data_IF_985870622791
#
_entry.id   IF_985870622791
#
_cell.length_a   1.000
_cell.length_b   1.000
_cell.length_c   1.000
_cell.angle_alpha   90.00
_cell.angle_beta   90.00
_cell.angle_gamma   90.00
#
_symmetry.space_group_name_H-M   'P 1'
#
loop_
_entity.id
_entity.type
_entity.pdbx_description
1 polymer ?
#
# COMPACT_ATOMS: atom_id res chain seq x y z
N UNK A 1 14.84 11.41 14.90
CA UNK A 1 14.28 9.79 15.06
C UNK A 1 15.26 9.16 14.94
N UNK A 2 15.89 8.45 16.15
CA UNK A 2 17.43 7.04 16.18
C UNK A 2 16.18 6.14 16.00
N UNK A 3 17.08 5.31 16.26
CA UNK A 3 16.28 3.92 17.12
C UNK A 3 16.23 3.69 18.67
N UNK A 4 16.54 4.44 19.42
CA UNK A 4 16.27 4.43 20.47
C UNK A 4 15.19 5.09 20.85
N UNK A 5 15.24 6.51 20.41
CA UNK A 5 13.85 7.03 20.29
C UNK A 5 12.63 6.32 19.69
N UNK A 6 13.01 5.69 18.53
CA UNK A 6 11.45 5.07 17.94
C UNK A 6 11.51 3.59 19.14
N UNK A 7 12.38 3.06 19.76
CA UNK A 7 12.05 2.04 20.39
C UNK A 7 11.77 2.52 21.94
N UNK A 8 11.81 3.82 22.16
CA UNK A 8 11.07 4.16 23.27
C UNK A 8 9.32 4.49 22.87
N UNK A 9 9.31 4.96 21.57
CA UNK A 9 7.94 5.60 21.58
C UNK A 9 7.22 4.09 21.20
N UNK A 10 7.43 2.84 21.04
CA UNK A 10 7.03 1.79 20.76
C UNK A 10 7.03 0.78 21.67
N UNK A 11 7.68 0.67 22.66
CA UNK A 11 8.03 0.22 24.56
C UNK A 11 6.07 0.02 24.96
N UNK A 12 5.49 1.30 24.97
CA UNK A 12 4.29 1.48 26.10
C UNK A 12 3.21 0.55 25.02
N UNK A 13 3.13 0.79 23.65
CA UNK A 13 2.65 0.02 22.57
C UNK A 13 2.66 -1.56 22.34
N UNK A 14 3.58 -2.04 22.55
CA UNK A 14 4.46 -3.40 22.77
C UNK A 14 4.08 -3.85 24.19
N UNK A 15 3.99 -3.20 25.29
CA UNK A 15 3.74 -3.63 26.20
C UNK A 15 1.91 -3.97 26.37
N UNK A 16 1.15 -2.42 26.31
CA UNK A 16 -0.22 -2.52 26.00
C UNK A 16 -0.26 -4.02 25.51
N UNK A 17 0.28 -4.38 23.80
CA UNK A 17 -0.30 -5.46 23.39
C UNK A 17 0.27 -6.66 24.04
N UNK A 18 0.84 -6.41 24.76
CA UNK A 18 1.24 -8.21 25.44
C UNK A 18 0.60 -8.09 26.60
N UNK A 19 -0.03 -7.24 26.82
CA UNK A 19 -1.30 -7.22 28.37
C UNK A 19 -2.50 -7.55 27.60
N UNK A 20 -2.78 -6.85 26.41
CA UNK A 20 -4.40 -6.34 25.33
C UNK A 20 -4.17 -7.36 24.19
N UNK A 21 -4.25 -8.35 24.17
CA UNK A 21 -3.65 -8.44 22.33
C UNK A 21 -4.99 -7.70 21.79
N UNK A 22 -6.02 -7.95 22.06
CA UNK A 22 -7.71 -7.29 21.73
C UNK A 22 -7.26 -6.03 21.01
N UNK A 23 -6.36 -5.19 21.85
CA UNK A 23 -6.41 -3.01 22.06
C UNK A 23 -5.21 -3.68 20.43
N UNK A 24 -4.37 -4.29 20.00
CA UNK A 24 -3.51 -4.44 19.01
C UNK A 24 -4.95 -4.02 17.28
N UNK A 25 -5.99 -4.87 17.46
CA UNK A 25 -6.53 -4.77 16.68
C UNK A 25 -6.93 -3.27 15.77
N UNK A 26 -6.57 -3.08 15.25
CA UNK A 26 -6.89 -1.48 14.11
C UNK A 26 -7.80 -2.34 13.38
N UNK A 27 -8.67 -1.37 13.36
CA UNK A 27 -9.84 -0.80 12.17
C UNK A 27 -9.53 -0.07 10.90
N UNK A 28 -9.03 -0.42 9.77
CA UNK A 28 -9.37 0.73 8.87
C UNK A 28 -10.65 1.26 7.95
N UNK A 29 -10.53 2.41 7.97
CA UNK A 29 -12.08 2.55 7.07
C UNK A 29 -11.97 3.59 6.18
N UNK A 30 -12.20 3.62 4.53
CA UNK A 30 -13.26 4.31 3.72
C UNK A 30 -14.25 4.49 3.40
N UNK A 31 -14.69 5.62 2.77
CA UNK A 31 -16.21 6.24 2.51
C UNK A 31 -15.62 6.38 1.03
N UNK A 32 -16.50 5.65 -0.06
CA UNK A 32 -16.47 6.84 -1.21
C UNK A 32 -17.91 7.20 -1.93
N UNK A 33 -18.23 8.20 -1.98
CA UNK A 33 -19.58 8.48 -2.51
C UNK A 33 -19.45 8.68 -3.89
N UNK A 34 -20.97 8.05 -4.67
CA UNK A 34 -20.86 7.84 -5.85
C UNK A 34 -21.49 9.16 -7.10
N UNK A 35 -21.40 9.59 -7.44
CA UNK A 35 -20.98 10.77 -8.76
C UNK A 35 -21.57 9.93 -9.91
N UNK A 36 -22.82 9.48 -10.14
CA UNK A 36 -23.11 9.09 -11.03
C UNK A 36 -23.05 9.40 -12.72
N UNK A 37 -23.37 10.58 -12.63
CA UNK A 37 -23.46 11.29 -14.07
C UNK A 37 -22.00 11.96 -14.08
N UNK A 38 -21.00 11.82 -13.35
CA UNK A 38 -19.59 12.20 -13.45
C UNK A 38 -18.60 10.71 -13.96
N UNK A 39 -19.24 9.15 -13.74
CA UNK A 39 -19.11 8.23 -13.91
C UNK A 39 -17.84 7.95 -12.67
N UNK A 40 -17.90 8.70 -11.48
CA UNK A 40 -16.86 8.95 -10.49
C UNK A 40 -17.13 8.51 -8.88
N UNK A 41 -16.12 8.58 -7.75
CA UNK A 41 -16.05 8.12 -6.95
C UNK A 41 -15.63 9.01 -6.14
N UNK A 42 -16.07 9.49 -4.97
CA UNK A 42 -15.20 10.93 -4.53
C UNK A 42 -14.97 10.22 -3.07
N UNK A 43 -13.67 9.87 -2.83
CA UNK A 43 -13.11 8.75 -1.78
C UNK A 43 -13.08 10.04 -0.56
N UNK A 44 -13.00 10.28 0.11
CA UNK A 44 -12.58 10.97 1.63
C UNK A 44 -11.49 10.44 2.29
N UNK A 45 -10.47 10.81 2.23
CA UNK A 45 -8.99 10.55 2.07
C UNK A 45 -8.93 11.70 3.29
N UNK A 46 -7.50 11.31 4.64
CA UNK A 46 -7.15 11.52 5.81
C UNK A 46 -6.26 13.28 5.16
N UNK A 47 -5.96 13.48 3.93
CA UNK A 47 -5.64 14.73 3.88
C UNK A 47 -6.28 15.34 2.86
N UNK A 48 -7.90 15.27 2.45
CA UNK A 48 -8.35 15.62 1.41
C UNK A 48 -9.51 14.75 0.65
N UNK A 49 -10.06 15.13 -0.47
CA UNK A 49 -10.64 14.31 -0.98
C UNK A 49 -10.34 13.99 -2.32
N UNK A 50 -10.35 12.69 -2.89
CA UNK A 50 -10.10 11.64 -4.42
C UNK A 50 -11.18 11.32 -4.83
N UNK A 51 -11.15 12.08 -5.99
CA UNK A 51 -11.98 12.15 -7.08
C UNK A 51 -11.55 11.00 -7.91
N UNK A 52 -11.84 9.71 -7.83
CA UNK A 52 -11.83 8.37 -8.29
C UNK A 52 -12.51 8.33 -9.81
N UNK A 53 -12.03 7.94 -10.97
CA UNK A 53 -12.72 7.71 -12.39
C UNK A 53 -11.97 6.63 -13.06
N UNK A 54 -12.83 6.28 -14.26
CA UNK A 54 -12.44 5.51 -15.05
C UNK A 54 -10.85 5.89 -15.65
N UNK A 55 -10.27 4.62 -15.76
CA UNK A 55 -8.96 4.59 -16.65
C UNK A 55 -9.20 4.87 -17.76
N UNK A 56 -8.22 5.50 -18.68
CA UNK A 56 -8.22 5.62 -20.24
C UNK A 56 -8.53 4.80 -21.00
N UNK A 57 -7.78 3.41 -20.74
CA UNK A 57 -7.84 2.48 -21.16
C UNK A 57 -9.73 1.58 -20.68
N UNK A 58 -10.53 2.05 -20.16
CA UNK A 58 -11.77 2.04 -19.98
C UNK A 58 -12.49 2.77 -20.19
N UNK A 59 -12.20 4.27 -20.98
CA UNK A 59 -12.94 5.50 -21.25
C UNK A 59 -13.29 6.56 -20.39
N UNK A 60 -12.11 6.64 -19.44
CA UNK A 60 -11.99 7.59 -18.90
C UNK A 60 -11.05 9.00 -19.53
N UNK A 61 -10.69 10.27 -19.33
CA UNK A 61 -9.99 11.17 -19.70
C UNK A 61 -8.92 11.48 -19.07
N UNK A 62 -8.39 10.76 -18.30
CA UNK A 62 -7.50 10.87 -17.30
C UNK A 62 -7.39 12.08 -16.63
N UNK A 63 -8.46 12.81 -16.29
CA UNK A 63 -8.62 13.83 -15.19
C UNK A 63 -8.38 13.26 -13.91
N UNK A 64 -9.11 12.27 -13.79
CA UNK A 64 -9.35 11.43 -12.37
C UNK A 64 -8.78 10.18 -11.64
N UNK A 65 -8.15 10.32 -10.98
CA UNK A 65 -7.51 9.07 -9.87
C UNK A 65 -8.23 7.95 -10.45
N UNK A 66 -7.34 7.27 -10.90
CA UNK A 66 -7.46 5.30 -10.77
C UNK A 66 -7.00 4.74 -9.65
N UNK A 67 -8.08 3.96 -9.45
CA UNK A 67 -8.29 3.08 -8.60
C UNK A 67 -6.98 2.06 -8.74
N UNK A 68 -6.75 1.71 -9.75
CA UNK A 68 -5.12 0.75 -9.80
C UNK A 68 -4.03 1.71 -9.73
N UNK A 69 -3.92 2.79 -9.99
CA UNK A 69 -2.74 3.51 -9.39
C UNK A 69 -2.73 4.11 -7.89
N UNK A 70 -3.92 4.27 -7.42
CA UNK A 70 -4.54 4.08 -5.70
C UNK A 70 -3.78 3.14 -4.68
N UNK A 71 -4.25 2.11 -5.53
CA UNK A 71 -3.86 0.84 -4.88
C UNK A 71 -2.41 0.21 -4.88
N UNK A 72 -1.45 0.70 -5.67
CA UNK A 72 0.22 0.99 -6.03
C UNK A 72 0.70 2.21 -5.15
N UNK A 73 -0.14 2.57 -4.93
CA UNK A 73 0.09 4.16 -4.16
C UNK A 73 0.14 3.51 -2.87
N UNK A 74 -0.80 3.54 -1.91
CA UNK A 74 -1.24 2.11 -1.05
C UNK A 74 0.18 1.39 -0.16
N UNK A 75 0.68 0.32 -1.27
CA UNK A 75 1.93 -0.22 -1.32
C UNK A 75 3.20 0.58 -0.98
N UNK A 76 3.57 1.28 -2.06
CA UNK A 76 4.59 2.47 -1.66
C UNK A 76 4.70 2.66 -0.47
N UNK A 77 3.40 3.32 -0.16
CA UNK A 77 3.60 4.36 1.38
C UNK A 77 3.71 3.24 2.27
N UNK A 78 2.85 2.07 2.08
CA UNK A 78 3.12 1.00 3.18
C UNK A 78 4.83 0.49 3.50
N UNK A 79 5.34 0.24 2.08
CA UNK A 79 6.70 -0.05 2.41
C UNK A 79 7.55 0.58 2.51
N UNK A 80 7.35 1.85 1.87
CA UNK A 80 8.37 3.24 2.43
C UNK A 80 8.15 3.89 3.68
N UNK A 81 7.34 3.65 4.26
CA UNK A 81 7.22 3.77 5.88
C UNK A 81 8.00 3.04 6.73
N UNK A 82 7.25 2.06 6.39
CA UNK A 82 8.00 0.45 6.76
C UNK A 82 9.71 0.03 7.15
N UNK A 83 10.07 0.40 4.99
CA UNK A 83 11.34 0.71 5.62
C UNK A 83 12.37 1.36 6.28
N UNK A 84 11.50 3.13 6.34
CA UNK A 84 12.24 3.94 6.80
C UNK A 84 12.32 3.43 8.68
N UNK A 85 11.20 2.92 9.01
CA UNK A 85 11.24 2.25 10.41
C UNK A 85 12.25 1.12 10.70
N UNK A 86 12.25 0.15 9.59
CA UNK A 86 13.43 -0.73 9.68
C UNK A 86 14.49 -0.32 9.70
N UNK A 87 14.74 0.60 8.60
CA UNK A 87 16.26 1.23 8.58
C UNK A 87 16.81 1.87 9.95
N UNK A 88 16.06 2.56 10.84
CA UNK A 88 16.14 3.78 11.54
C UNK A 88 16.19 2.01 12.91
N UNK A 89 15.74 1.00 13.06
CA UNK A 89 15.49 0.17 13.93
C UNK A 89 16.83 -0.68 13.64
N UNK A 90 17.64 -0.70 12.80
CA UNK A 90 18.91 -1.76 12.19
C UNK A 90 20.13 -0.48 12.26
N UNK A 91 19.17 0.64 12.39
CA UNK A 91 21.21 1.31 12.57
C UNK A 91 21.57 1.86 11.14
N UNK A 92 20.62 1.78 9.77
CA UNK A 92 21.22 1.80 8.50
C UNK A 92 20.45 3.11 8.26
N UNK A 93 21.60 3.80 7.69
CA UNK A 93 21.26 5.14 7.04
C UNK A 93 20.83 5.34 5.49
N UNK A 94 19.76 5.62 5.57
CA UNK A 94 19.30 5.92 3.76
C UNK A 94 19.28 7.17 3.36
N UNK A 95 20.54 7.69 2.55
CA UNK A 95 20.45 9.34 2.39
C UNK A 95 19.59 9.34 1.52
N UNK A 96 19.17 8.62 0.24
CA UNK A 96 17.72 8.69 -0.17
C UNK A 96 17.15 7.16 -0.69
N UNK A 97 15.87 7.44 -1.25
CA UNK A 97 15.51 6.08 -1.43
C UNK A 97 14.53 6.80 -2.53
N UNK A 98 14.20 5.45 -3.21
CA UNK A 98 13.04 5.87 -3.94
C UNK A 98 12.44 4.40 -4.17
N UNK A 99 10.95 4.17 -4.01
CA UNK A 99 10.32 2.63 -4.13
C UNK A 99 9.33 2.93 -5.50
N UNK A 100 9.20 1.93 -6.30
CA UNK A 100 8.38 2.29 -7.67
C UNK A 100 7.47 0.67 -7.12
N UNK A 101 6.17 1.34 -7.65
CA UNK A 101 5.40 -0.12 -7.92
C UNK A 101 4.46 -0.38 -9.18
N UNK A 102 4.69 -1.30 -10.02
CA UNK A 102 4.26 -1.34 -10.98
C UNK A 102 3.05 -2.23 -11.35
N UNK A 103 1.78 -2.49 -11.85
CA UNK A 103 0.66 -3.09 -11.85
C UNK A 103 0.55 -3.77 -13.32
N UNK A 104 0.06 -5.14 -13.46
CA UNK A 104 -0.39 -5.09 -14.65
C UNK A 104 -1.65 -5.34 -14.46
N UNK A 105 -2.54 -4.90 -15.82
CA UNK A 105 -3.95 -5.23 -15.51
C UNK A 105 -4.40 -5.06 -17.12
N UNK A 106 -5.47 -6.16 -17.55
CA UNK A 106 -6.04 -6.24 -18.96
C UNK A 106 -6.92 -5.77 -19.21
N UNK A 107 -7.54 -4.44 -19.93
CA UNK A 107 -8.81 -3.98 -20.00
C UNK A 107 -9.77 -4.76 -20.31
N UNK A 108 -9.59 -5.98 -21.06
CA UNK A 108 -10.54 -6.64 -21.66
C UNK A 108 -11.61 -7.51 -20.62
N UNK A 109 -10.89 -7.49 -19.49
CA UNK A 109 -11.71 -8.18 -18.77
C UNK A 109 -12.39 -7.60 -17.98
N UNK A 110 -12.40 -5.78 -17.96
CA UNK A 110 -13.06 -5.32 -16.97
C UNK A 110 -14.17 -4.95 -18.36
N UNK A 111 -13.89 -4.43 -19.58
CA UNK A 111 -14.79 -4.17 -20.58
C UNK A 111 -15.37 -5.15 -21.11
N UNK A 112 -15.96 -6.50 -20.70
CA UNK A 112 -16.49 -7.73 -20.73
C UNK A 112 -15.84 -7.79 -22.38
N UNK A 113 -14.95 -7.68 -22.81
CA UNK A 113 -14.53 -8.16 -24.28
C UNK A 113 -14.19 -9.53 -24.42
N UNK A 114 -13.40 -10.20 -22.78
CA UNK A 114 -13.19 -11.55 -23.33
C UNK A 114 -13.23 -11.85 -21.52
N UNK A 115 -14.31 -13.22 -21.71
CA UNK A 115 -15.28 -13.95 -20.55
C UNK A 115 -13.64 -14.07 -19.72
N UNK A 116 -12.63 -14.96 -20.42
CA UNK A 116 -11.04 -15.40 -20.27
C UNK A 116 -10.32 -15.35 -19.21
N UNK A 117 -10.30 -13.83 -19.53
CA UNK A 117 -9.40 -12.52 -19.08
C UNK A 117 -9.53 -12.31 -17.78
N UNK A 118 -8.69 -12.20 -16.78
CA UNK A 118 -9.21 -11.75 -15.48
C UNK A 118 -9.37 -10.28 -15.33
N UNK A 119 -10.17 -10.72 -14.54
CA UNK A 119 -10.75 -8.50 -13.91
C UNK A 119 -9.51 -7.95 -12.51
N UNK A 120 -8.58 -7.46 -12.96
CA UNK A 120 -8.12 -6.67 -11.53
C UNK A 120 -6.62 -6.95 -11.94
N UNK A 121 -5.45 -6.72 -11.02
CA UNK A 121 -4.29 -5.97 -11.13
C UNK A 121 -3.86 -7.69 -10.75
N UNK A 122 -3.25 -8.37 -11.81
CA UNK A 122 -2.36 -9.92 -12.12
C UNK A 122 -1.49 -9.83 -11.76
N UNK A 123 -0.26 -8.64 -12.18
CA UNK A 123 1.09 -8.97 -11.39
C UNK A 123 1.65 -7.50 -11.25
N UNK A 124 2.43 -7.28 -9.97
CA UNK A 124 2.44 -6.34 -9.19
C UNK A 124 4.39 -6.64 -8.62
N UNK A 125 5.02 -5.37 -9.39
CA UNK A 125 6.62 -5.46 -9.29
C UNK A 125 6.49 -4.29 -8.48
N UNK A 126 7.49 -4.47 -7.29
CA UNK A 126 8.31 -3.32 -6.55
C UNK A 126 9.45 -3.34 -6.68
N UNK A 127 9.94 -2.47 -6.63
CA UNK A 127 11.49 -1.95 -7.33
C UNK A 127 12.19 -0.88 -5.98
N UNK A 128 12.70 -1.48 -5.17
CA UNK A 128 13.79 -0.35 -4.00
C UNK A 128 14.90 0.25 -4.65
N UNK A 129 15.23 1.29 -4.93
CA UNK A 129 16.34 1.92 -5.47
C UNK A 129 16.84 2.90 -3.90
N UNK A 130 17.82 2.44 -4.06
CA UNK A 130 18.11 3.08 -2.20
C UNK A 130 19.90 3.98 -2.23
N UNK A 131 19.96 4.67 -1.96
CA UNK A 131 21.37 5.05 -1.50
C UNK A 131 21.96 5.23 -0.40
N UNK A 132 22.51 4.04 0.37
CA UNK A 132 23.26 3.80 1.38
C UNK A 132 24.73 3.44 1.48
N UNK A 133 25.61 3.79 2.45
CA UNK A 133 26.70 3.14 3.22
C UNK A 133 26.91 1.76 3.45
N UNK A 134 25.29 1.30 3.59
CA UNK A 134 25.53 -0.01 4.16
C UNK A 134 25.84 -1.47 3.57
N UNK A 135 26.69 -2.56 3.55
CA UNK A 135 26.75 -3.19 2.69
C UNK A 135 25.32 -3.93 1.86
N UNK A 136 25.54 -4.91 1.34
CA UNK A 136 24.87 -5.61 -0.05
C UNK A 136 23.86 -6.80 1.14
N UNK A 137 24.53 -7.22 2.06
CA UNK A 137 23.76 -8.16 2.70
C UNK A 137 22.92 -7.52 4.10
N UNK A 138 23.26 -5.89 4.52
CA UNK A 138 22.41 -5.30 5.12
C UNK A 138 21.18 -4.62 4.92
N UNK A 139 21.46 -4.45 3.10
CA UNK A 139 20.56 -3.88 2.26
C UNK A 139 19.51 -4.98 2.14
N UNK A 140 20.33 -6.30 1.84
CA UNK A 140 19.02 -7.54 1.34
C UNK A 140 18.37 -7.59 2.66
N UNK A 141 18.78 -7.44 3.96
CA UNK A 141 18.00 -8.04 4.87
C UNK A 141 17.14 -6.86 5.61
N UNK A 142 17.32 -5.62 4.80
CA UNK A 142 16.15 -4.61 5.05
C UNK A 142 15.36 -4.61 4.49
N UNK A 143 15.28 -4.96 3.48
CA UNK A 143 14.74 -4.90 1.87
C UNK A 143 13.52 -6.35 2.64
N UNK A 144 14.04 -7.44 3.09
CA UNK A 144 13.32 -8.77 3.45
C UNK A 144 12.71 -8.51 4.74
N UNK A 145 13.15 -7.68 5.54
CA UNK A 145 12.20 -7.23 7.27
C UNK A 145 11.10 -6.22 6.54
N UNK A 146 11.47 -5.34 5.47
CA UNK A 146 10.66 -4.26 4.59
C UNK A 146 8.99 -5.19 4.13
N UNK A 147 9.64 -6.32 3.27
CA UNK A 147 8.57 -6.78 2.98
C UNK A 147 7.77 -8.08 3.89
N UNK A 148 8.50 -8.34 4.82
CA UNK A 148 7.89 -8.86 5.69
C UNK A 148 6.94 -8.38 7.10
N UNK A 149 7.24 -7.08 7.15
CA UNK A 149 6.29 -6.38 8.05
C UNK A 149 5.34 -5.14 7.11
N UNK A 150 5.73 -5.09 5.72
CA UNK A 150 4.72 -4.44 4.98
C UNK A 150 3.30 -4.76 4.98
N UNK A 151 2.31 -4.48 6.05
CA UNK A 151 1.11 -4.75 5.41
C UNK A 151 0.40 -4.54 4.51
N UNK A 152 0.34 -3.74 3.65
CA UNK A 152 -0.12 -4.00 2.67
C UNK A 152 0.28 -4.77 1.39
N UNK A 153 1.81 -4.96 1.43
CA UNK A 153 2.23 -6.36 0.40
C UNK A 153 1.67 -7.74 1.06
N UNK A 154 2.23 -7.68 2.50
CA UNK A 154 1.24 -9.20 3.06
C UNK A 154 0.10 -9.46 2.68
N UNK A 155 -0.78 -8.43 2.60
CA UNK A 155 -2.45 -8.25 1.99
C UNK A 155 -2.46 -8.52 1.05
N UNK A 156 -2.04 -8.00 -0.34
CA UNK A 156 -1.18 -8.64 -1.42
C UNK A 156 -1.13 -10.16 -1.52
N UNK A 157 -0.01 -10.71 -0.81
CA UNK A 157 0.46 -11.92 -0.85
C UNK A 157 -0.55 -13.08 -0.58
N UNK A 158 -1.33 -12.37 0.70
CA UNK A 158 -2.50 -13.26 1.09
C UNK A 158 -3.92 -12.58 1.46
N UNK A 159 -4.07 -12.68 0.11
CA UNK A 159 -5.67 -11.88 0.31
C UNK A 159 -6.81 -11.70 1.43
N UNK A 160 -7.44 -11.52 2.27
CA UNK A 160 -8.06 -11.25 3.33
C UNK A 160 -9.40 -12.23 2.91
N UNK A 161 -10.23 -12.61 3.77
CA UNK A 161 -11.82 -12.88 3.10
C UNK A 161 -12.23 -11.58 3.32
N UNK A 162 -12.84 -11.59 1.60
CA UNK A 162 -13.61 -10.12 0.92
C UNK A 162 -14.89 -10.73 1.20
N UNK A 163 -15.80 -9.61 1.59
CA UNK A 163 -17.88 -10.07 1.18
C UNK A 163 -17.90 -8.77 1.20
N UNK A 164 -19.05 -8.75 -0.17
CA UNK A 164 -19.33 -7.94 -0.45
C UNK A 164 -21.25 -7.83 0.26
N UNK A 165 -21.45 -6.84 0.87
CA UNK A 165 -23.01 -7.06 1.12
C UNK A 165 -23.72 -5.82 0.96
N UNK A 166 -24.88 -6.18 0.46
CA UNK A 166 -25.93 -4.90 0.42
C UNK A 166 -26.42 -4.60 1.96
N UNK A 167 -26.89 -3.20 2.00
CA UNK A 167 -26.72 -2.24 3.59
C UNK A 167 -28.78 -2.31 3.56
#
# INVERSE_FOLDING_TARGET
MDAAELRALQAPLKQKYREDAASARIVSRAVGEIVQGGLACVVRGHDGEVTAGLHEAAGGDGSQACSGDMLLEALVACAGVTLSAVATAMGVIVKRGSITAEGVWDARGTLAIDRATPVGVTEISLRFDLDTDADEKSVARLIESTERYCVILQTLRNPPRIEAIRG
#
